data_IF_674492698930
#
_entry.id   IF_674492698930
#
_cell.length_a   1.000
_cell.length_b   1.000
_cell.length_c   1.000
_cell.angle_alpha   90.00
_cell.angle_beta   90.00
_cell.angle_gamma   90.00
#
_symmetry.space_group_name_H-M   'P 1'
#
loop_
_entity.id
_entity.type
_entity.pdbx_description
1 polymer ?
#
# COMPACT_ATOMS: atom_id res chain seq x y z
N UNK A 1 21.83 4.04 3.59
CA UNK A 1 20.91 4.35 4.54
C UNK A 1 20.89 2.46 5.11
N UNK A 2 20.82 2.66 6.49
CA UNK A 2 21.41 1.56 7.09
C UNK A 2 19.91 0.94 7.22
N UNK A 3 19.38 -0.65 6.76
CA UNK A 3 18.54 -0.88 7.40
C UNK A 3 17.96 -2.64 8.28
N UNK A 4 17.57 -2.60 8.74
CA UNK A 4 17.72 -3.44 9.48
C UNK A 4 16.35 -4.64 10.00
N UNK A 5 15.82 -5.74 9.92
CA UNK A 5 15.00 -6.67 10.21
C UNK A 5 14.78 -6.48 11.68
N UNK A 6 13.48 -6.36 11.90
CA UNK A 6 13.23 -6.95 13.28
C UNK A 6 11.83 -6.90 13.04
N UNK A 7 11.16 -7.68 14.38
CA UNK A 7 10.06 -8.67 14.31
C UNK A 7 9.08 -7.64 14.90
N UNK A 8 7.54 -7.74 14.55
CA UNK A 8 6.32 -6.87 15.27
C UNK A 8 6.03 -7.69 16.22
N UNK A 9 4.76 -7.10 17.30
CA UNK A 9 4.07 -7.63 17.96
C UNK A 9 3.21 -8.47 17.74
N UNK A 10 2.71 -8.66 16.12
CA UNK A 10 2.18 -9.43 15.71
C UNK A 10 2.70 -10.99 14.90
N UNK A 11 3.94 -10.91 14.82
CA UNK A 11 5.00 -12.57 14.63
C UNK A 11 5.39 -11.50 13.49
N UNK A 12 5.15 -10.56 12.88
CA UNK A 12 5.62 -10.32 11.34
C UNK A 12 7.35 -9.48 11.33
N UNK A 13 7.89 -9.90 10.54
CA UNK A 13 8.86 -8.89 10.04
C UNK A 13 8.61 -7.59 9.45
N UNK A 14 9.47 -6.76 9.95
CA UNK A 14 9.42 -5.25 9.16
C UNK A 14 10.60 -4.75 9.28
N UNK A 15 11.00 -3.75 8.61
CA UNK A 15 12.22 -3.19 8.02
C UNK A 15 12.18 -1.57 9.35
N UNK A 16 13.48 -1.80 9.89
CA UNK A 16 13.77 -0.16 10.53
C UNK A 16 14.58 0.02 10.08
N UNK A 17 14.93 1.97 9.97
CA UNK A 17 15.84 2.47 9.61
C UNK A 17 16.58 3.33 10.67
N UNK A 18 17.32 2.93 10.95
CA UNK A 18 17.91 3.42 12.78
C UNK A 18 17.99 4.70 12.36
N UNK A 19 18.59 5.12 11.28
CA UNK A 19 19.02 6.73 10.93
C UNK A 19 18.06 7.77 11.14
N UNK A 20 16.50 7.34 11.02
CA UNK A 20 15.50 8.06 10.69
C UNK A 20 14.49 8.06 11.92
N UNK A 21 15.16 6.96 12.90
CA UNK A 21 13.93 6.07 14.19
C UNK A 21 12.67 5.83 13.76
N UNK A 22 12.57 5.47 12.06
CA UNK A 22 11.06 5.16 12.00
C UNK A 22 10.63 3.46 10.83
N UNK A 23 9.94 3.04 11.03
CA UNK A 23 9.65 1.42 10.29
C UNK A 23 9.00 1.32 9.70
N UNK A 24 9.10 0.60 8.45
CA UNK A 24 7.91 0.42 6.95
C UNK A 24 6.67 0.05 7.57
N UNK A 25 6.88 -0.42 8.63
CA UNK A 25 4.98 -0.74 9.57
C UNK A 25 5.17 -0.57 10.55
N UNK A 26 4.06 -0.85 11.58
CA UNK A 26 3.43 -0.77 13.30
C UNK A 26 4.99 -1.56 13.34
N UNK A 27 5.10 -1.67 14.51
CA UNK A 27 5.56 -2.55 15.46
C UNK A 27 4.62 -3.19 16.46
N UNK A 28 3.55 -2.80 16.38
CA UNK A 28 2.46 -3.52 16.94
C UNK A 28 1.60 -4.14 15.96
N UNK A 29 2.56 -4.61 14.79
CA UNK A 29 1.79 -5.78 13.82
C UNK A 29 1.52 -5.14 12.73
N UNK A 30 2.85 -5.75 11.65
CA UNK A 30 2.44 -5.34 10.19
C UNK A 30 1.40 -5.83 9.41
N UNK A 31 1.33 -7.02 9.55
CA UNK A 31 -0.29 -7.77 8.89
C UNK A 31 -0.95 -7.32 9.52
N UNK A 32 -1.08 -7.18 10.69
CA UNK A 32 -2.12 -6.23 11.33
C UNK A 32 -2.94 -5.02 10.58
N UNK A 33 -1.82 -4.08 10.68
CA UNK A 33 -2.07 -2.85 10.13
C UNK A 33 -2.73 -2.73 8.44
N UNK A 34 -1.78 -3.72 7.92
CA UNK A 34 -1.92 -3.86 6.74
C UNK A 34 -3.54 -4.34 6.20
N UNK A 35 -3.98 -5.20 6.90
CA UNK A 35 -5.42 -5.96 6.87
C UNK A 35 -6.37 -4.90 7.36
N UNK A 36 -6.00 -4.20 8.66
CA UNK A 36 -6.94 -3.25 9.12
C UNK A 36 -7.65 -2.30 8.24
N UNK A 37 -5.81 -1.53 7.42
CA UNK A 37 -6.20 -0.06 6.74
C UNK A 37 -6.35 -0.72 5.29
N UNK A 38 -5.75 -1.59 4.62
CA UNK A 38 -5.95 -1.57 3.11
C UNK A 38 -6.77 -2.54 2.92
N UNK A 39 -7.07 -3.65 3.97
CA UNK A 39 -7.99 -4.84 3.21
C UNK A 39 -9.28 -4.22 4.15
N UNK A 40 -9.76 -4.29 4.98
CA UNK A 40 -10.97 -3.90 5.54
C UNK A 40 -11.82 -2.68 5.27
N UNK A 41 -10.37 -1.24 5.32
CA UNK A 41 -10.99 -0.09 5.31
C UNK A 41 -11.02 0.18 4.02
N UNK A 42 -10.16 -0.38 2.87
CA UNK A 42 -10.10 -0.21 1.01
C UNK A 42 -10.46 -1.55 0.77
N UNK A 43 -10.00 -2.33 0.17
CA UNK A 43 -10.43 -3.53 -0.85
C UNK A 43 -11.88 -4.16 -0.31
N UNK A 44 -12.14 -4.53 0.72
CA UNK A 44 -13.90 -4.58 1.04
C UNK A 44 -14.38 -3.95 0.29
N UNK A 45 -14.48 -2.96 0.31
CA UNK A 45 -15.52 -1.97 -0.67
C UNK A 45 -15.62 -2.27 -1.63
N UNK A 46 -15.19 -3.04 -2.67
CA UNK A 46 -15.16 -3.56 -4.14
C UNK A 46 -15.14 -4.98 -3.80
N UNK A 47 -15.79 -5.46 -2.80
CA UNK A 47 -15.83 -6.88 -2.91
C UNK A 47 -17.02 -7.61 -4.30
N UNK A 48 -17.74 -6.73 -4.20
CA UNK A 48 -19.12 -7.06 -5.39
C UNK A 48 -18.64 -6.87 -6.63
N UNK A 49 -17.26 -6.40 -6.50
CA UNK A 49 -16.82 -6.03 -8.84
C UNK A 49 -15.69 -7.24 -8.53
N UNK A 50 -15.95 -7.81 -9.64
CA UNK A 50 -15.14 -8.99 -10.69
C UNK A 50 -13.85 -8.57 -10.38
N UNK A 51 -13.55 -7.00 -10.89
CA UNK A 51 -12.33 -6.60 -11.77
C UNK A 51 -11.86 -5.05 -10.69
N UNK A 52 -10.85 -4.92 -10.50
CA UNK A 52 -10.24 -4.13 -9.44
C UNK A 52 -8.88 -3.45 -9.65
N UNK A 53 -8.67 -1.83 -10.18
CA UNK A 53 -7.14 -1.64 -10.07
C UNK A 53 -6.73 -0.67 -9.26
N UNK A 54 -5.79 -1.17 -8.65
CA UNK A 54 -5.62 -0.81 -7.08
C UNK A 54 -3.72 -0.23 -7.51
N UNK A 55 -3.95 1.31 -6.58
CA UNK A 55 -2.23 1.80 -6.91
C UNK A 55 -2.02 1.81 -5.20
N UNK A 56 -0.69 1.55 -5.22
CA UNK A 56 -0.05 1.42 -3.90
C UNK A 56 1.13 2.40 -3.74
N UNK A 57 0.95 3.49 -3.15
CA UNK A 57 2.23 4.24 -3.04
C UNK A 57 3.23 3.92 -2.26
N UNK A 58 4.19 3.44 -1.95
CA UNK A 58 5.16 2.71 -0.87
C UNK A 58 4.86 0.96 -1.14
N UNK A 59 5.53 0.48 -2.33
CA UNK A 59 5.48 -0.88 -2.51
C UNK A 59 6.29 -1.53 -1.44
N UNK A 60 7.33 -1.04 -0.85
CA UNK A 60 8.37 -1.46 0.18
C UNK A 60 8.85 -2.88 -0.01
N UNK A 61 7.82 -3.98 1.01
CA UNK A 61 7.94 -4.86 1.30
C UNK A 61 7.13 -5.96 0.69
N UNK A 62 6.42 -5.67 0.06
CA UNK A 62 5.40 -6.15 -1.17
C UNK A 62 4.04 -6.59 0.19
N UNK A 63 4.25 -6.24 1.40
CA UNK A 63 2.87 -6.88 1.77
C UNK A 63 1.84 -6.83 2.07
N UNK A 64 1.23 -5.21 1.58
CA UNK A 64 0.00 -5.21 0.82
C UNK A 64 -0.30 -5.68 -0.43
N UNK A 65 0.54 -6.29 -1.10
CA UNK A 65 0.71 -6.71 -2.72
C UNK A 65 0.24 -8.17 -2.16
N UNK A 66 1.04 -8.73 -1.62
CA UNK A 66 0.82 -10.01 -1.42
C UNK A 66 -0.46 -10.30 -0.33
N UNK A 67 -1.08 -9.65 0.78
CA UNK A 67 -2.44 -9.85 1.10
C UNK A 67 -3.19 -9.58 0.33
N UNK A 68 -3.29 -8.50 -0.46
CA UNK A 68 -4.48 -8.11 -1.42
C UNK A 68 -4.34 -9.44 -2.42
N UNK A 69 -3.12 -10.20 -2.85
CA UNK A 69 -3.50 -11.31 -3.74
C UNK A 69 -4.50 -12.37 -3.19
N UNK A 70 -3.76 -12.90 -2.33
CA UNK A 70 -4.84 -13.88 -0.96
C UNK A 70 -5.69 -13.60 -0.93
N UNK A 71 -6.47 -11.98 -0.81
CA UNK A 71 -7.61 -11.89 -0.76
C UNK A 71 -8.69 -11.38 -1.66
N UNK A 72 -7.83 -11.51 -3.04
CA UNK A 72 -8.74 -11.52 -4.44
C UNK A 72 -8.32 -12.47 -5.37
N UNK A 73 -8.01 -13.27 -4.87
CA UNK A 73 -7.84 -15.22 -5.41
C UNK A 73 -9.08 -15.32 -6.61
N UNK A 74 -10.23 -15.09 -5.51
CA UNK A 74 -12.15 -15.18 -6.53
C UNK A 74 -12.23 -14.00 -7.60
N UNK A 75 -11.47 -13.16 -8.02
CA UNK A 75 -11.63 -11.86 -8.62
C UNK A 75 -11.68 -12.72 -9.78
N UNK A 76 -11.78 -12.26 -10.86
CA UNK A 76 -11.66 -12.22 -12.61
C UNK A 76 -10.64 -11.55 -12.62
N UNK A 77 -10.58 -10.17 -12.33
CA UNK A 77 -9.15 -9.16 -12.86
C UNK A 77 -8.92 -8.53 -11.92
N UNK A 78 -7.53 -8.48 -11.27
CA UNK A 78 -6.56 -7.74 -10.32
C UNK A 78 -5.28 -7.11 -10.87
N UNK A 79 -5.57 -5.66 -11.42
CA UNK A 79 -4.23 -4.70 -11.40
C UNK A 79 -3.93 -3.98 -10.34
N UNK A 80 -2.73 -4.42 -10.09
CA UNK A 80 -2.39 -4.29 -9.19
C UNK A 80 -1.14 -3.13 -9.70
N UNK A 81 -0.57 -1.55 -9.23
CA UNK A 81 0.76 -1.09 -9.38
C UNK A 81 1.36 -0.69 -8.45
N UNK A 82 2.49 -0.95 -7.79
CA UNK A 82 3.52 -0.61 -6.67
C UNK A 82 3.90 -0.06 -7.56
N UNK A 83 4.09 1.64 -6.16
CA UNK A 83 5.23 2.46 -6.72
C UNK A 83 6.37 2.95 -5.83
N UNK A 84 7.88 2.33 -6.09
CA UNK A 84 8.45 2.85 -4.74
C UNK A 84 9.85 3.21 -5.41
N UNK A 85 10.43 4.44 -5.08
CA UNK A 85 11.86 4.85 -4.98
C UNK A 85 12.97 4.56 -4.89
N UNK A 86 12.95 3.67 -3.61
CA UNK A 86 14.17 3.31 -2.93
C UNK A 86 13.89 1.58 -2.80
N UNK A 87 13.82 0.59 -3.88
CA UNK A 87 13.43 -0.86 -3.91
C UNK A 87 14.17 -1.35 -2.81
N UNK A 88 13.90 -2.27 -2.11
CA UNK A 88 14.74 -3.12 -1.12
C UNK A 88 15.14 -4.52 -1.63
N UNK A 89 16.15 -4.48 -1.05
CA UNK A 89 17.53 -6.11 -1.76
C UNK A 89 16.56 -7.70 -1.80
N UNK A 90 16.97 -8.40 -2.71
CA UNK A 90 16.94 -9.87 -2.21
C UNK A 90 17.00 -10.14 -0.98
N UNK A 91 18.41 -9.70 -0.39
CA UNK A 91 18.56 -10.71 1.02
C UNK A 91 17.67 -9.83 1.93
N UNK A 92 17.16 -8.55 2.09
CA UNK A 92 16.30 -7.99 2.74
C UNK A 92 14.69 -8.68 2.07
N UNK A 93 13.85 -8.98 1.31
CA UNK A 93 12.84 -9.92 0.83
C UNK A 93 12.92 -11.11 1.12
N UNK A 94 14.51 -11.95 1.35
CA UNK A 94 14.53 -13.47 1.94
C UNK A 94 14.27 -13.16 3.15
N UNK A 95 14.48 -11.86 4.25
CA UNK A 95 13.98 -12.33 5.61
C UNK A 95 12.89 -12.24 5.79
N UNK A 96 11.60 -11.73 5.22
CA UNK A 96 10.92 -11.60 5.24
C UNK A 96 9.53 -12.73 5.25
N UNK A 97 8.77 -13.03 6.84
CA UNK A 97 8.16 -14.15 7.08
C UNK A 97 6.36 -14.40 6.89
N UNK A 98 6.11 -13.07 5.57
CA UNK A 98 4.83 -12.58 5.58
C UNK A 98 4.17 -14.04 5.31
N UNK A 99 5.02 -15.22 4.50
CA UNK A 99 4.31 -16.30 3.81
C UNK A 99 3.68 -17.28 4.93
N UNK A 100 4.19 -17.53 6.03
CA UNK A 100 4.33 -18.03 7.34
C UNK A 100 3.31 -17.30 8.28
N UNK A 101 3.60 -16.25 8.58
CA UNK A 101 2.68 -15.77 9.68
C UNK A 101 1.28 -15.17 8.81
N UNK A 102 0.99 -15.49 7.46
CA UNK A 102 -0.27 -15.57 7.15
C UNK A 102 -1.14 -17.28 6.59
N UNK A 103 -0.26 -18.06 7.24
CA UNK A 103 -0.57 -19.62 6.93
C UNK A 103 -0.50 -19.87 4.77
N UNK A 104 0.33 -19.10 4.54
CA UNK A 104 0.30 -19.07 2.99
C UNK A 104 1.07 -19.90 2.45
N UNK A 105 1.89 -20.69 2.91
CA UNK A 105 2.95 -21.49 2.39
C UNK A 105 2.62 -22.13 0.89
N UNK A 106 1.49 -22.38 0.55
CA UNK A 106 0.93 -22.97 -0.83
C UNK A 106 1.64 -22.15 -2.10
N UNK A 107 1.45 -20.46 -1.70
CA UNK A 107 1.71 -19.02 -2.27
C UNK A 107 3.24 -18.49 -2.12
N UNK A 108 4.30 -19.36 -2.05
CA UNK A 108 5.25 -19.42 -1.56
C UNK A 108 5.89 -18.52 -3.00
N UNK A 109 5.73 -19.75 -4.18
CA UNK A 109 6.15 -19.04 -5.52
C UNK A 109 5.76 -18.12 -6.39
N UNK A 110 4.50 -17.39 -4.91
CA UNK A 110 3.67 -16.22 -5.89
C UNK A 110 4.74 -15.18 -5.21
N UNK A 111 5.12 -15.36 -3.88
CA UNK A 111 5.47 -14.23 -3.28
C UNK A 111 7.05 -13.95 -4.05
N UNK A 112 7.89 -15.06 -4.06
CA UNK A 112 8.93 -15.03 -4.61
C UNK A 112 9.30 -14.13 -6.35
N UNK A 113 7.59 -14.55 -7.27
CA UNK A 113 7.89 -14.50 -8.29
C UNK A 113 7.51 -12.66 -7.93
N UNK A 114 6.21 -12.39 -7.44
CA UNK A 114 6.30 -10.98 -6.98
C UNK A 114 7.16 -9.89 -7.08
N UNK A 115 7.92 -10.41 -6.22
CA UNK A 115 9.58 -9.31 -6.31
C UNK A 115 10.79 -10.15 -7.18
N UNK A 116 10.59 -11.15 -7.85
CA UNK A 116 11.66 -11.18 -8.77
C UNK A 116 11.49 -10.92 -9.84
N UNK A 117 10.16 -10.14 -10.37
CA UNK A 117 9.40 -9.71 -11.86
C UNK A 117 10.20 -8.62 -11.87
N UNK A 118 10.19 -8.57 -12.90
CA UNK A 118 10.95 -6.88 -13.55
C UNK A 118 10.24 -5.73 -13.28
N UNK A 119 10.53 -4.67 -12.96
CA UNK A 119 10.24 -3.52 -12.78
C UNK A 119 10.41 -2.77 -14.33
N UNK A 120 8.72 -1.87 -13.92
CA UNK A 120 8.43 -1.02 -15.22
C UNK A 120 7.85 -1.31 -16.14
N UNK A 121 7.84 -2.77 -16.15
CA UNK A 121 6.80 -3.70 -17.24
C UNK A 121 5.52 -4.73 -16.44
N UNK A 122 4.25 -4.45 -17.07
CA UNK A 122 3.15 -5.40 -16.10
C UNK A 122 3.50 -7.06 -16.59
N UNK A 123 3.49 -7.51 -14.93
CA UNK A 123 3.66 -8.88 -15.09
C UNK A 123 2.71 -10.21 -14.80
N UNK A 124 2.38 -11.12 -15.50
CA UNK A 124 1.03 -11.70 -15.18
C UNK A 124 1.61 -12.57 -14.00
N UNK A 125 1.44 -12.48 -12.83
CA UNK A 125 1.61 -13.13 -11.43
C UNK A 125 1.40 -14.70 -11.62
N UNK A 126 -0.51 -14.37 -11.58
CA UNK A 126 -1.46 -15.46 -12.11
C UNK A 126 -2.27 -15.13 -13.46
N UNK A 127 -3.09 -16.09 -13.36
CA UNK A 127 -3.97 -15.41 -14.74
C UNK A 127 -5.15 -13.89 -14.50
N UNK A 128 -5.63 -14.12 -12.79
CA UNK A 128 -5.79 -12.77 -12.59
C UNK A 128 -5.36 -12.17 -11.65
N UNK A 129 -4.18 -11.74 -11.56
CA UNK A 129 -3.06 -11.17 -10.65
C UNK A 129 -2.36 -10.30 -11.58
N UNK A 130 -2.16 -9.36 -12.22
CA UNK A 130 -1.08 -8.69 -12.93
C UNK A 130 -0.70 -7.48 -11.97
N UNK A 131 0.43 -7.40 -11.64
CA UNK A 131 1.70 -6.34 -11.28
C UNK A 131 2.62 -5.77 -11.83
N UNK A 132 2.60 -4.71 -11.82
CA UNK A 132 3.43 -3.60 -12.68
C UNK A 132 3.84 -2.97 -11.18
N UNK A 133 5.52 -3.35 -11.30
CA UNK A 133 6.24 -2.52 -10.01
C UNK A 133 7.02 -1.36 -10.43
N UNK A 134 7.17 0.43 -10.73
CA UNK A 134 7.46 1.45 -10.93
C UNK A 134 8.54 2.05 -9.96
N UNK A 135 9.93 1.98 -10.47
CA UNK A 135 10.87 2.68 -9.65
C UNK A 135 10.57 4.18 -9.99
N UNK A 136 9.88 4.92 -9.16
CA UNK A 136 9.40 5.98 -9.36
C UNK A 136 9.68 6.98 -8.50
N UNK A 137 9.54 8.40 -8.19
CA UNK A 137 9.32 8.84 -7.42
C UNK A 137 7.91 9.58 -7.39
N UNK A 138 6.88 9.85 -6.20
CA UNK A 138 5.45 10.03 -6.07
C UNK A 138 5.02 11.16 -6.56
N UNK A 139 5.96 11.98 -6.59
CA UNK A 139 5.64 13.33 -7.34
C UNK A 139 5.90 13.31 -9.07
N UNK A 140 6.10 12.42 -9.70
CA UNK A 140 6.66 11.31 -10.99
C UNK A 140 5.14 10.78 -11.67
N UNK A 141 4.48 10.43 -10.51
CA UNK A 141 2.96 10.24 -10.81
C UNK A 141 1.86 10.76 -11.95
N UNK A 142 1.62 10.25 -12.59
CA UNK A 142 0.80 11.34 -14.25
C UNK A 142 -0.52 10.38 -14.35
N UNK A 143 -0.90 9.55 -13.85
CA UNK A 143 -1.92 8.76 -13.81
C UNK A 143 -3.09 9.24 -13.92
N UNK A 144 -4.06 9.23 -14.84
CA UNK A 144 -5.52 9.91 -14.78
C UNK A 144 -6.51 8.55 -14.77
N UNK A 145 -7.43 8.90 -13.93
CA UNK A 145 -8.58 7.71 -13.51
C UNK A 145 -8.22 6.56 -14.13
N UNK A 146 -7.43 5.52 -13.41
CA UNK A 146 -7.29 4.66 -13.87
C UNK A 146 -7.38 3.65 -12.72
N UNK A 147 -7.46 3.95 -11.52
CA UNK A 147 -7.74 3.43 -10.45
C UNK A 147 -9.00 3.10 -9.72
N UNK A 148 -9.06 2.48 -9.19
CA UNK A 148 -10.69 2.40 -8.23
C UNK A 148 -9.98 2.15 -6.80
N UNK A 149 -8.86 1.70 -6.36
CA UNK A 149 -8.34 2.30 -5.00
C UNK A 149 -7.03 2.57 -5.05
N UNK A 150 -6.83 3.36 -4.50
CA UNK A 150 -5.12 3.51 -3.29
C UNK A 150 -4.84 3.37 -2.53
N UNK A 151 -3.77 2.31 -2.49
CA UNK A 151 -3.07 2.04 -0.84
C UNK A 151 -2.02 3.57 -0.37
N UNK A 152 -2.12 4.04 -0.09
CA UNK A 152 -1.21 5.45 0.74
C UNK A 152 -0.65 4.82 2.03
N UNK A 153 0.93 4.42 1.55
CA UNK A 153 1.70 3.57 2.54
C UNK A 153 2.94 4.35 2.48
N UNK A 154 3.26 5.83 2.39
CA UNK A 154 3.95 6.65 2.65
C UNK A 154 4.56 6.86 3.63
N UNK A 155 6.12 6.67 4.06
CA UNK A 155 6.46 7.23 5.50
C UNK A 155 5.80 8.45 6.54
N UNK A 156 5.86 8.31 7.59
CA UNK A 156 5.02 9.33 8.04
C UNK A 156 5.71 10.44 8.38
N UNK A 157 4.38 11.41 7.97
CA UNK A 157 4.60 12.85 7.92
C UNK A 157 5.50 13.81 8.86
N UNK A 158 6.02 13.64 9.79
CA UNK A 158 7.59 13.73 10.25
C UNK A 158 8.51 13.52 9.74
N UNK A 159 8.71 12.46 9.00
CA UNK A 159 9.77 12.30 8.19
C UNK A 159 9.83 13.25 7.13
N UNK A 160 8.82 12.42 6.20
CA UNK A 160 8.37 13.05 4.47
C UNK A 160 7.29 14.25 4.47
N UNK A 161 7.27 15.41 5.11
CA UNK A 161 6.64 16.19 4.87
C UNK A 161 5.66 16.31 3.50
N UNK A 162 6.80 16.56 2.99
CA UNK A 162 6.39 16.73 1.13
C UNK A 162 5.10 15.86 0.37
N UNK A 163 5.31 14.67 0.79
CA UNK A 163 5.21 13.31 0.38
C UNK A 163 3.12 13.34 0.81
N UNK A 164 2.80 13.89 1.70
CA UNK A 164 1.33 14.67 1.81
C UNK A 164 0.90 16.11 1.89
N UNK A 165 1.80 16.69 0.93
CA UNK A 165 1.40 17.84 0.27
C UNK A 165 0.11 17.88 -0.54
N UNK A 166 -0.55 18.68 -0.87
CA UNK A 166 -1.65 18.72 -1.64
C UNK A 166 -1.10 18.57 -2.99
N UNK A 167 -0.32 18.94 -3.29
CA UNK A 167 0.64 18.62 -5.12
C UNK A 167 0.35 17.03 -5.16
N UNK A 168 0.87 16.21 -4.06
CA UNK A 168 0.84 14.66 -4.71
C UNK A 168 -0.88 14.16 -4.21
N UNK A 169 -1.64 14.65 -3.14
CA UNK A 169 -2.97 14.82 -3.30
C UNK A 169 -3.72 14.94 -4.13
N UNK A 170 -3.15 15.64 -4.86
CA UNK A 170 -4.01 16.24 -6.35
C UNK A 170 -3.09 15.30 -7.38
N UNK A 171 -2.26 14.52 -7.49
CA UNK A 171 -1.78 13.49 -8.31
C UNK A 171 -2.65 11.97 -8.05
N UNK A 172 -2.69 11.86 -6.78
CA UNK A 172 -3.83 10.40 -6.02
C UNK A 172 -5.63 11.39 -6.46
N UNK A 173 -5.67 12.11 -6.27
CA UNK A 173 -7.04 12.64 -7.06
C UNK A 173 -7.37 12.15 -8.58
N UNK A 174 -5.97 12.79 -9.37
CA UNK A 174 -6.21 12.48 -10.38
C UNK A 174 -6.30 10.91 -11.20
N UNK A 175 -5.87 10.16 -10.47
CA UNK A 175 -5.58 8.58 -10.71
C UNK A 175 -6.26 8.28 -10.66
N UNK A 176 -7.42 8.45 -9.26
CA UNK A 176 -8.41 7.68 -9.18
C UNK A 176 -9.57 7.69 -10.05
N UNK A 177 -10.11 6.63 -10.23
CA UNK A 177 -11.56 6.61 -11.40
C UNK A 177 -12.40 7.63 -10.36
N UNK A 178 -13.66 7.94 -10.77
CA UNK A 178 -14.78 8.74 -9.74
C UNK A 178 -15.05 7.44 -9.16
N UNK A 179 -15.56 7.84 -8.21
CA UNK A 179 -15.68 7.25 -6.97
C UNK A 179 -14.93 6.46 -6.32
N UNK A 180 -13.94 6.16 -6.89
CA UNK A 180 -12.29 5.80 -6.84
C UNK A 180 -12.34 6.36 -5.06
N UNK A 181 -11.50 5.27 -4.14
CA UNK A 181 -11.11 5.69 -3.01
C UNK A 181 -9.68 5.38 -2.52
N UNK A 182 -8.96 6.40 -1.77
CA UNK A 182 -7.56 5.88 -1.09
C UNK A 182 -7.97 6.02 0.35
N UNK A 183 -6.99 5.26 0.94
CA UNK A 183 -6.67 4.92 2.35
C UNK A 183 -5.40 4.98 2.60
N UNK A 184 -5.57 5.44 3.87
CA UNK A 184 -3.87 5.44 4.38
C UNK A 184 -3.69 5.44 6.22
N UNK A 185 -3.31 4.87 6.50
CA UNK A 185 -3.33 4.87 8.06
C UNK A 185 -3.36 6.24 8.56
N UNK A 186 -2.49 7.49 8.17
CA UNK A 186 -2.15 8.72 9.05
C UNK A 186 -3.32 9.78 8.99
N UNK A 187 -3.52 10.10 10.26
CA UNK A 187 -4.70 10.90 10.28
C UNK A 187 -4.46 12.28 10.86
N UNK A 188 -3.55 12.84 10.25
CA UNK A 188 -3.04 14.31 10.51
C UNK A 188 -3.92 15.49 10.25
N UNK A 189 -4.57 16.64 10.93
CA UNK A 189 -5.33 17.56 10.69
C UNK A 189 -4.97 17.86 9.23
N UNK A 190 -3.22 18.23 8.90
CA UNK A 190 -2.60 18.67 7.93
C UNK A 190 -2.59 18.34 6.71
N UNK A 191 -2.61 16.26 6.66
CA UNK A 191 -2.94 15.49 5.68
C UNK A 191 -4.68 15.49 5.27
N UNK A 192 -5.23 15.46 6.23
CA UNK A 192 -6.80 15.53 5.92
C UNK A 192 -7.15 17.29 5.65
N UNK A 193 -6.58 18.39 5.68
CA UNK A 193 -7.00 19.35 5.30
C UNK A 193 -6.34 19.34 3.43
N UNK A 194 -5.13 18.99 3.26
CA UNK A 194 -4.55 18.44 2.15
C UNK A 194 -5.69 18.19 0.70
N UNK A 195 -5.91 16.93 1.71
CA UNK A 195 -6.84 16.15 0.64
C UNK A 195 -8.09 16.99 0.27
N UNK A 196 -8.68 17.57 1.63
CA UNK A 196 -10.05 17.64 1.15
C UNK A 196 -9.99 19.51 0.49
N UNK A 197 -8.71 20.07 0.25
CA UNK A 197 -8.08 21.20 -0.69
C UNK A 197 -8.98 20.62 -2.31
N UNK A 198 -8.41 19.29 -2.50
CA UNK A 198 -7.98 18.37 -3.52
C UNK A 198 -9.32 17.94 -4.00
N UNK A 199 -10.36 18.09 -3.27
CA UNK A 199 -11.23 17.55 -3.69
C UNK A 199 -12.10 16.12 -2.96
N UNK A 200 -11.38 15.62 -2.37
CA UNK A 200 -11.91 14.20 -1.88
C UNK A 200 -12.75 14.89 -0.66
N UNK A 201 -13.66 13.73 -0.56
CA UNK A 201 -14.52 13.14 0.38
C UNK A 201 -13.69 12.71 1.52
N UNK A 202 -14.10 13.23 3.07
CA UNK A 202 -13.20 12.58 4.16
C UNK A 202 -13.75 11.25 5.40
N UNK A 203 -13.63 10.69 5.68
CA UNK A 203 -14.31 9.66 6.47
C UNK A 203 -12.72 9.72 7.37
N UNK A 204 -12.84 9.79 8.69
CA UNK A 204 -12.23 9.21 10.24
C UNK A 204 -12.77 8.32 10.45
N UNK A 205 -11.83 7.08 10.19
CA UNK A 205 -11.86 5.33 10.82
C UNK A 205 -11.34 5.47 11.88
N UNK A 206 -11.81 4.24 12.85
CA UNK A 206 -10.48 3.65 13.79
C UNK A 206 -9.51 3.14 12.86
N UNK A 207 -8.30 4.31 13.65
CA UNK A 207 -7.11 3.27 13.35
C UNK A 207 -6.81 1.59 13.68
N UNK A 208 -5.36 1.51 12.79
CA UNK A 208 -5.41 0.14 13.44
C UNK A 208 -4.92 -0.44 14.66
N UNK A 209 -3.76 -1.35 15.54
CA UNK A 209 -3.40 -1.52 16.98
C UNK A 209 -3.00 -0.43 16.94
N UNK A 210 -2.57 0.00 17.75
CA UNK A 210 -1.64 1.46 18.51
C UNK A 210 -1.53 2.65 17.99
N UNK A 211 -2.68 2.88 17.22
CA UNK A 211 -2.85 4.32 16.15
C UNK A 211 -4.72 4.56 16.64
N UNK A 212 -4.78 5.36 17.00
CA UNK A 212 -6.34 5.89 17.53
C UNK A 212 -7.33 6.42 16.01
N UNK A 213 -6.89 6.47 14.30
CA UNK A 213 -7.87 7.16 14.04
C UNK A 213 -6.91 6.54 12.24
N UNK A 214 -7.80 6.23 11.33
CA UNK A 214 -7.45 6.34 10.08
C UNK A 214 -7.92 7.58 9.07
N UNK A 215 -7.84 7.66 7.42
CA UNK A 215 -8.54 8.19 6.78
C UNK A 215 -8.92 7.67 5.74
N UNK A 216 -10.01 7.46 5.41
CA UNK A 216 -10.60 7.43 3.78
C UNK A 216 -11.13 8.21 3.11
N UNK A 217 -10.45 8.55 2.11
CA UNK A 217 -10.89 9.30 1.08
C UNK A 217 -11.27 9.49 -0.32
N UNK A 218 -12.52 9.68 -0.53
CA UNK A 218 -13.44 9.07 -1.67
C UNK A 218 -13.09 10.13 -2.74
N UNK A 219 -13.00 10.08 -4.09
CA UNK A 219 -13.47 11.39 -5.16
C UNK A 219 -14.10 10.92 -5.53
N UNK A 220 -15.45 12.48 -5.71
CA UNK A 220 -16.58 12.47 -5.83
C UNK A 220 -17.01 12.62 -7.05
N UNK A 221 -16.61 12.81 -8.02
CA UNK A 221 -16.71 12.62 -9.62
C UNK A 221 -16.13 13.18 -10.57
#
# INVERSE_FOLDING_TARGET
MKREIIITDDGSTTIRIPDWDENYHSTHGAIQEAKHVFIKNGLDLFQNQDSISILEIGFGTGLNAFITFLETVNKEKVNYVGVEAYPISQDEIAQMNYVTELDAEKYQEIFDKMHACDWENQQTITENFLLTKRKQFFQDIEDKNQFDLIYFDAFGFPLQPELWSEVIFKKMYDALLPKGTLVTYACRSSIKNAMLSVGFSIEKLPGAPGKREMLRATKNV
#
